data_IF_595362525648
#
_entry.id   IF_595362525648
#
_cell.length_a   1.000
_cell.length_b   1.000
_cell.length_c   1.000
_cell.angle_alpha   90.00
_cell.angle_beta   90.00
_cell.angle_gamma   90.00
#
_symmetry.space_group_name_H-M   'P 1'
#
loop_
_entity.id
_entity.type
_entity.pdbx_description
1 polymer ?
#
# COMPACT_ATOMS: atom_id res chain seq x y z
N UNK A 1 -20.64 34.06 14.18
CA UNK A 1 -19.64 33.20 12.89
C UNK A 1 -18.48 33.59 12.83
N UNK A 2 -17.39 34.09 13.50
CA UNK A 2 -16.02 33.99 14.16
C UNK A 2 -15.65 32.41 14.48
N UNK A 3 -16.55 32.43 15.42
CA UNK A 3 -16.18 31.02 16.28
C UNK A 3 -16.10 29.47 15.40
N UNK A 4 -16.81 29.61 14.27
CA UNK A 4 -17.20 28.29 13.34
C UNK A 4 -15.77 28.21 12.56
N UNK A 5 -15.32 29.05 11.95
CA UNK A 5 -14.14 29.24 10.97
C UNK A 5 -12.85 28.55 12.04
N UNK A 6 -12.93 28.91 13.23
CA UNK A 6 -11.64 28.29 14.45
C UNK A 6 -11.90 26.98 14.65
N UNK A 7 -13.15 26.68 14.78
CA UNK A 7 -13.13 25.41 14.88
C UNK A 7 -13.18 24.37 13.70
N UNK A 8 -13.61 24.20 12.59
CA UNK A 8 -13.18 24.12 11.41
C UNK A 8 -11.91 24.08 10.97
N UNK A 9 -10.89 25.12 11.66
CA UNK A 9 -9.51 24.94 10.92
C UNK A 9 -8.88 23.94 12.14
N UNK A 10 -9.04 23.86 13.24
CA UNK A 10 -8.76 23.05 14.56
C UNK A 10 -8.97 21.42 13.89
N UNK A 11 -10.44 21.16 13.95
CA UNK A 11 -10.21 19.81 13.44
C UNK A 11 -10.06 19.46 11.90
N UNK A 12 -9.39 20.70 11.27
CA UNK A 12 -9.12 20.01 9.97
C UNK A 12 -7.32 19.64 10.09
N UNK A 13 -6.95 20.76 11.24
CA UNK A 13 -5.73 20.11 11.89
C UNK A 13 -5.19 19.57 13.04
N UNK A 14 -6.22 18.88 13.79
CA UNK A 14 -6.11 18.16 14.66
C UNK A 14 -4.96 17.20 14.90
N UNK A 15 -4.82 16.32 13.48
CA UNK A 15 -3.97 15.49 13.49
C UNK A 15 -2.65 16.03 13.49
N UNK A 16 -2.23 16.73 12.38
CA UNK A 16 -1.13 17.20 12.51
C UNK A 16 -0.51 18.18 14.34
N UNK A 17 -1.27 18.16 15.37
CA UNK A 17 -1.32 19.46 16.26
C UNK A 17 -0.96 17.70 17.24
N UNK A 18 -1.48 16.59 16.67
CA UNK A 18 -1.53 15.41 17.52
C UNK A 18 0.00 15.13 17.32
N UNK A 19 0.60 15.00 16.16
CA UNK A 19 2.09 14.42 15.56
C UNK A 19 2.92 15.41 15.80
N UNK A 20 2.79 16.96 15.88
CA UNK A 20 4.02 17.66 16.90
C UNK A 20 3.59 17.35 17.73
N UNK A 21 2.84 17.35 19.05
CA UNK A 21 2.54 16.61 20.10
C UNK A 21 3.48 15.49 20.54
N UNK A 22 3.04 14.44 19.93
CA UNK A 22 4.12 13.31 19.45
C UNK A 22 5.67 13.42 19.50
N UNK A 23 5.88 14.05 18.19
CA UNK A 23 6.96 14.22 17.96
C UNK A 23 7.44 14.87 19.14
N UNK A 24 6.91 15.94 19.94
CA UNK A 24 8.06 17.03 21.00
C UNK A 24 7.86 15.83 22.16
N UNK A 25 7.06 15.03 22.97
CA UNK A 25 7.35 14.42 23.67
C UNK A 25 8.43 13.35 23.46
N UNK A 26 8.10 12.47 22.10
CA UNK A 26 9.13 11.29 21.73
C UNK A 26 10.70 11.99 21.87
N UNK A 27 10.97 13.35 21.27
CA UNK A 27 12.20 13.92 21.62
C UNK A 27 12.67 14.50 22.57
N UNK A 28 11.68 14.67 23.98
CA UNK A 28 12.09 14.39 24.95
C UNK A 28 12.35 13.61 25.89
N UNK A 29 11.76 12.57 25.39
CA UNK A 29 11.77 11.24 26.13
C UNK A 29 13.42 10.25 25.56
N UNK A 30 13.75 10.83 24.32
CA UNK A 30 15.14 10.26 23.49
C UNK A 30 15.58 10.65 22.97
N UNK A 31 16.63 11.16 23.65
CA UNK A 31 17.82 12.41 22.66
C UNK A 31 18.11 12.06 21.43
N UNK A 32 17.92 10.49 20.91
CA UNK A 32 18.27 9.87 19.46
C UNK A 32 17.13 10.36 18.51
N UNK A 33 16.09 10.34 19.32
CA UNK A 33 14.79 10.71 18.51
C UNK A 33 15.09 11.48 17.35
N UNK A 34 15.17 12.12 17.21
CA UNK A 34 15.88 13.35 15.99
C UNK A 34 17.22 13.62 15.08
N UNK A 35 17.77 12.38 15.66
CA UNK A 35 19.37 12.20 14.89
C UNK A 35 18.73 11.38 13.89
N UNK A 36 19.85 11.86 12.98
CA UNK A 36 19.60 11.43 11.12
C UNK A 36 19.20 10.25 10.92
N UNK A 37 20.21 9.17 11.94
CA UNK A 37 20.20 7.86 11.32
C UNK A 37 18.27 7.37 12.13
N UNK A 38 17.73 7.89 12.98
CA UNK A 38 16.21 7.58 13.50
C UNK A 38 15.35 8.28 12.44
N UNK A 39 15.74 9.40 12.44
CA UNK A 39 14.40 9.98 11.17
C UNK A 39 14.68 9.43 9.63
N UNK A 40 15.91 8.78 9.39
CA UNK A 40 16.50 7.53 7.99
C UNK A 40 15.30 6.37 8.26
N UNK A 41 15.64 5.68 9.43
CA UNK A 41 14.78 4.38 9.87
C UNK A 41 13.54 4.97 9.79
N UNK A 42 13.12 5.96 10.19
CA UNK A 42 11.26 6.05 10.42
C UNK A 42 11.11 6.25 8.54
N UNK A 43 11.53 7.06 7.81
CA UNK A 43 11.59 7.19 6.94
C UNK A 43 11.30 5.78 5.99
N UNK A 44 12.51 5.08 5.75
CA UNK A 44 12.62 3.25 5.17
C UNK A 44 11.28 3.25 5.80
N UNK A 45 10.81 2.90 6.76
CA UNK A 45 9.31 2.11 7.54
C UNK A 45 8.25 2.58 6.72
N UNK A 46 8.27 4.24 7.19
CA UNK A 46 7.07 4.90 6.55
C UNK A 46 6.68 4.33 4.81
N UNK A 47 8.14 4.34 3.92
CA UNK A 47 7.70 4.40 2.45
C UNK A 47 7.19 2.95 2.21
N UNK A 48 7.12 1.92 3.17
CA UNK A 48 6.25 0.62 2.36
C UNK A 48 5.13 1.13 2.98
N UNK A 49 4.54 1.38 3.95
CA UNK A 49 3.04 1.64 4.48
C UNK A 49 2.47 2.35 3.71
N UNK A 50 3.06 4.06 3.24
CA UNK A 50 2.50 4.84 2.20
C UNK A 50 2.67 4.27 0.49
N UNK A 51 3.26 3.49 0.55
CA UNK A 51 2.80 2.89 -1.00
C UNK A 51 1.76 1.79 -0.58
N UNK A 52 1.53 1.33 0.31
CA UNK A 52 0.12 0.18 0.56
C UNK A 52 -1.12 1.45 0.69
N UNK A 53 -0.72 2.53 1.35
CA UNK A 53 -1.49 4.05 1.33
C UNK A 53 -2.60 4.68 0.34
N UNK A 54 -1.30 4.65 -0.82
CA UNK A 54 -1.72 5.21 -1.99
C UNK A 54 -2.63 3.92 -2.81
N UNK A 55 -2.66 2.18 -2.96
CA UNK A 55 -3.74 1.42 -3.07
C UNK A 55 -4.69 1.42 -2.64
N UNK A 56 -4.76 1.42 -1.22
CA UNK A 56 -6.18 2.12 -0.75
C UNK A 56 -6.82 3.26 -0.78
N UNK A 57 -5.84 3.80 -1.10
CA UNK A 57 -6.32 5.03 -0.80
C UNK A 57 -7.26 5.24 -2.77
N UNK A 58 -7.12 4.84 -3.23
CA UNK A 58 -7.19 4.24 -4.40
C UNK A 58 -8.92 3.44 -4.23
N UNK A 59 -8.33 2.12 -3.92
CA UNK A 59 -9.84 1.51 -3.78
C UNK A 59 -10.72 2.37 -3.02
N UNK A 60 -11.04 2.83 -2.04
CA UNK A 60 -11.74 3.87 -1.26
C UNK A 60 -12.37 4.78 -2.02
N UNK A 61 -11.72 5.43 -2.81
CA UNK A 61 -12.17 6.72 -3.37
C UNK A 61 -13.05 5.82 -4.33
N UNK A 62 -12.66 4.41 -4.88
CA UNK A 62 -13.54 3.96 -6.00
C UNK A 62 -14.66 3.17 -4.84
N UNK A 63 -15.12 3.62 -3.74
CA UNK A 63 -16.03 2.75 -3.12
C UNK A 63 -15.72 1.64 -2.29
N UNK A 64 -14.47 0.80 -2.50
CA UNK A 64 -13.80 -0.42 -2.49
C UNK A 64 -12.90 -0.40 -0.91
N UNK A 65 -12.73 -1.85 -0.92
CA UNK A 65 -11.59 -2.07 0.17
C UNK A 65 -11.06 -3.11 0.18
N UNK A 66 -9.58 -3.49 0.25
CA UNK A 66 -8.92 -4.18 0.26
C UNK A 66 -8.15 -4.67 1.57
N UNK A 67 -8.43 -6.30 2.28
CA UNK A 67 -8.25 -6.60 3.58
C UNK A 67 -6.83 -7.26 3.14
N UNK A 68 -6.81 -7.41 1.76
CA UNK A 68 -5.83 -9.40 1.53
C UNK A 68 -4.13 -8.47 1.13
N UNK A 69 -4.31 -7.11 0.91
CA UNK A 69 -3.14 -6.27 1.08
C UNK A 69 -1.39 -7.24 1.46
N UNK A 70 -1.67 -6.91 2.94
CA UNK A 70 -0.80 -7.62 3.91
C UNK A 70 -0.23 -8.65 3.74
N UNK A 71 -1.17 -9.63 3.23
CA UNK A 71 -1.41 -11.16 3.06
C UNK A 71 -0.50 -11.68 1.35
N UNK A 72 -0.94 -10.53 0.91
CA UNK A 72 -0.36 -10.71 -0.62
C UNK A 72 1.05 -9.95 -0.96
N UNK A 73 1.12 -8.97 -0.11
CA UNK A 73 2.88 -8.29 -0.18
C UNK A 73 3.82 -9.52 0.70
N UNK A 74 3.45 -9.91 1.48
CA UNK A 74 4.12 -10.96 2.29
C UNK A 74 4.58 -12.63 1.01
N UNK A 75 3.03 -13.18 0.75
CA UNK A 75 2.70 -14.15 -0.32
C UNK A 75 4.26 -13.36 -1.62
N UNK A 76 3.83 -12.32 -2.45
CA UNK A 76 4.60 -11.54 -3.43
C UNK A 76 5.81 -11.75 -3.28
N UNK A 77 6.27 -10.75 -2.05
CA UNK A 77 7.70 -10.86 -1.44
C UNK A 77 7.92 -11.85 -1.01
N UNK A 78 7.80 -13.32 -0.71
CA UNK A 78 8.71 -14.44 -0.33
C UNK A 78 8.57 -14.80 -1.77
N UNK A 79 7.86 -15.24 -2.96
CA UNK A 79 8.49 -15.55 -4.30
C UNK A 79 9.03 -14.59 -4.85
N UNK A 80 9.54 -13.32 -4.82
CA UNK A 80 10.54 -12.60 -5.60
C UNK A 80 11.65 -12.48 -4.83
N UNK A 81 12.19 -13.46 -3.74
CA UNK A 81 13.21 -13.31 -2.89
C UNK A 81 13.63 -14.93 -3.04
N UNK A 82 12.34 -15.80 -3.73
CA UNK A 82 12.79 -16.96 -3.77
C UNK A 82 13.84 -16.84 -5.97
N UNK A 83 12.39 -16.00 -6.27
CA UNK A 83 12.98 -16.09 -7.62
C UNK A 83 14.49 -14.88 -7.52
N UNK A 84 14.71 -13.93 -6.79
CA UNK A 84 16.13 -13.77 -6.93
C UNK A 84 17.39 -14.36 -6.71
N UNK A 85 16.84 -15.54 -5.25
CA UNK A 85 17.80 -16.42 -4.80
C UNK A 85 18.51 -17.51 -6.54
N UNK A 86 17.06 -17.55 -7.00
CA UNK A 86 17.36 -18.64 -8.49
C UNK A 86 17.97 -17.75 -9.53
N UNK A 87 18.06 -16.75 -9.71
CA UNK A 87 18.41 -15.67 -10.99
C UNK A 87 19.94 -14.87 -10.76
N UNK A 88 19.65 -14.43 -9.63
CA UNK A 88 20.27 -13.20 -8.92
C UNK A 88 19.89 -12.10 -9.55
N UNK A 89 18.80 -11.52 -10.61
CA UNK A 89 18.11 -10.70 -10.98
C UNK A 89 17.07 -9.86 -10.39
N UNK A 90 17.40 -8.90 -9.74
CA UNK A 90 16.31 -7.91 -9.33
C UNK A 90 15.26 -7.58 -10.15
N UNK A 91 15.58 -7.54 -11.72
CA UNK A 91 14.64 -7.47 -12.14
C UNK A 91 13.11 -8.26 -12.18
N UNK A 92 13.82 -9.56 -12.15
CA UNK A 92 12.85 -10.54 -11.84
C UNK A 92 12.17 -10.93 -10.84
N UNK A 93 12.70 -10.03 -9.51
CA UNK A 93 12.27 -10.28 -8.40
C UNK A 93 11.00 -9.56 -8.63
N UNK A 94 11.36 -8.12 -9.02
CA UNK A 94 10.15 -7.04 -9.13
C UNK A 94 8.96 -7.54 -10.05
N UNK A 95 9.64 -8.33 -11.13
CA UNK A 95 8.14 -8.93 -12.21
C UNK A 95 7.67 -9.75 -11.55
N UNK A 96 8.11 -10.91 -10.49
CA UNK A 96 7.29 -11.78 -10.07
C UNK A 96 6.55 -11.45 -8.59
N UNK A 97 7.54 -10.27 -7.91
CA UNK A 97 6.18 -9.81 -7.20
C UNK A 97 5.05 -9.02 -7.58
N UNK A 98 5.29 -8.05 -8.45
CA UNK A 98 4.66 -7.11 -9.02
C UNK A 98 3.29 -8.27 -9.96
N UNK A 99 4.13 -9.36 -10.69
CA UNK A 99 3.14 -10.30 -11.45
C UNK A 99 1.81 -11.22 -10.63
N UNK A 100 2.23 -11.47 -9.25
CA UNK A 100 1.71 -12.49 -7.63
C UNK A 100 0.77 -11.51 -7.21
N UNK A 101 1.11 -10.36 -7.00
CA UNK A 101 0.52 -9.40 -6.45
C UNK A 101 -0.86 -9.26 -7.26
N UNK A 102 -0.40 -9.07 -8.85
CA UNK A 102 -1.40 -8.43 -9.77
C UNK A 102 -2.72 -9.65 -10.10
N UNK A 103 -2.15 -10.54 -10.13
CA UNK A 103 -2.84 -12.13 -9.81
C UNK A 103 -4.04 -12.01 -9.38
N UNK A 104 -4.03 -11.51 -7.63
CA UNK A 104 -4.72 -11.74 -6.41
C UNK A 104 -5.19 -10.41 -6.72
N UNK A 105 -5.20 -9.63 -6.94
CA UNK A 105 -5.96 -8.18 -7.06
C UNK A 105 -6.74 -8.18 -8.12
N UNK A 106 -6.57 -9.46 -9.19
CA UNK A 106 -7.26 -9.30 -10.51
C UNK A 106 -8.46 -10.29 -10.52
N UNK A 107 -8.09 -11.23 -9.32
CA UNK A 107 -9.22 -12.06 -8.85
C UNK A 107 -10.05 -11.64 -7.93
N UNK A 108 -9.76 -10.73 -7.14
CA UNK A 108 -10.66 -9.69 -6.17
C UNK A 108 -11.50 -8.88 -6.97
N UNK A 109 -11.08 -8.35 -7.97
CA UNK A 109 -11.71 -7.14 -9.12
C UNK A 109 -13.03 -8.37 -9.87
N UNK A 110 -12.07 -9.39 -10.29
CA UNK A 110 -13.19 -10.34 -10.62
C UNK A 110 -14.82 -10.54 -9.96
N UNK A 111 -14.43 -11.34 -8.60
CA UNK A 111 -15.55 -11.19 -7.79
C UNK A 111 -16.52 -10.15 -7.29
N UNK A 112 -15.37 -8.91 -7.27
CA UNK A 112 -16.07 -7.68 -6.66
C UNK A 112 -17.02 -6.93 -7.62
N UNK A 113 -16.26 -7.16 -9.16
CA UNK A 113 -17.14 -6.47 -10.02
C UNK A 113 -17.98 -6.99 -10.72
N UNK A 114 -17.85 -8.35 -11.06
CA UNK A 114 -18.62 -8.93 -11.86
C UNK A 114 -19.76 -9.65 -10.96
N UNK A 115 -19.58 -10.29 -10.16
CA UNK A 115 -20.51 -10.99 -9.10
C UNK A 115 -20.68 -9.97 -8.24
N UNK A 116 -20.27 -8.82 -8.51
CA UNK A 116 -21.43 -7.80 -7.31
C UNK A 116 -21.20 -8.31 -5.79
N UNK A 117 -20.15 -9.07 -5.52
CA UNK A 117 -19.99 -9.46 -4.51
C UNK A 117 -19.00 -8.32 -3.31
N UNK A 118 -19.61 -8.13 -2.45
CA UNK A 118 -18.64 -6.82 -0.75
C UNK A 118 -17.46 -7.24 -0.89
N UNK A 119 -16.43 -6.28 -1.56
CA UNK A 119 -15.19 -6.29 -1.54
C UNK A 119 -14.28 -6.76 -0.10
N UNK A 120 -14.67 -6.11 1.11
CA UNK A 120 -14.00 -6.96 2.12
C UNK A 120 -14.39 -8.18 2.60
N UNK A 121 -15.61 -9.05 2.24
CA UNK A 121 -15.56 -10.40 1.91
C UNK A 121 -14.54 -10.90 1.00
N UNK A 122 -14.55 -10.70 -0.28
CA UNK A 122 -13.46 -11.43 -1.30
C UNK A 122 -12.32 -10.86 -0.71
N UNK A 123 -11.59 -10.04 -0.07
CA UNK A 123 -10.53 -9.49 0.12
C UNK A 123 -10.10 -10.20 1.28
N UNK A 124 -11.25 -10.64 2.54
CA UNK A 124 -10.81 -11.50 3.51
C UNK A 124 -10.32 -13.12 3.04
N UNK A 125 -11.09 -13.30 2.02
CA UNK A 125 -10.93 -14.64 1.75
C UNK A 125 -9.29 -14.94 0.88
N UNK A 126 -9.11 -13.81 0.00
CA UNK A 126 -7.86 -13.70 -0.69
C UNK A 126 -6.69 -13.41 0.44
N UNK A 127 -6.66 -12.62 1.79
CA UNK A 127 -6.15 -12.59 2.68
C UNK A 127 -5.43 -14.02 3.46
N UNK A 128 -6.44 -15.05 3.74
CA UNK A 128 -6.32 -16.32 4.47
C UNK A 128 -5.75 -17.04 2.99
N UNK A 129 -6.41 -16.97 1.83
CA UNK A 129 -5.69 -17.74 0.95
C UNK A 129 -4.01 -17.23 0.70
N UNK A 130 -3.77 -16.21 0.54
CA UNK A 130 -2.43 -15.70 0.19
C UNK A 130 -1.34 -15.89 1.11
N UNK A 131 -2.22 -15.88 2.52
CA UNK A 131 -1.23 -16.60 3.65
C UNK A 131 -0.96 -18.03 3.54
N UNK A 132 -2.00 -18.53 3.68
CA UNK A 132 -1.75 -19.65 3.40
C UNK A 132 -1.10 -20.36 2.43
N UNK A 133 -1.29 -19.83 1.73
CA UNK A 133 -0.02 -20.25 0.49
C UNK A 133 1.32 -20.07 0.72
N UNK A 134 1.51 -18.44 1.38
CA UNK A 134 2.94 -18.38 1.36
C UNK A 134 3.28 -19.17 2.53
N UNK A 135 3.04 -19.52 3.71
CA UNK A 135 3.24 -20.44 4.27
C UNK A 135 3.44 -21.97 3.97
N UNK A 136 2.80 -22.13 2.90
CA UNK A 136 2.48 -23.59 2.46
C UNK A 136 4.23 -23.67 1.83
N UNK A 137 4.31 -22.30 1.06
CA UNK A 137 5.52 -22.61 0.01
C UNK A 137 6.45 -22.54 1.00
N UNK A 138 6.83 -22.19 1.93
CA UNK A 138 7.97 -22.11 2.50
C UNK A 138 7.95 -22.83 3.73
N UNK A 139 6.81 -23.80 3.75
CA UNK A 139 7.29 -24.66 5.01
C UNK A 139 7.07 -24.07 6.03
N UNK A 140 6.50 -22.71 6.27
CA UNK A 140 6.73 -22.09 7.55
C UNK A 140 7.72 -21.43 7.79
N UNK A 141 8.88 -21.78 7.38
CA UNK A 141 9.85 -21.00 7.74
C UNK A 141 10.40 -19.90 6.51
N UNK A 142 11.61 -19.00 7.46
CA UNK A 142 11.69 -17.67 6.74
C UNK A 142 13.02 -18.13 5.67
N UNK A 143 12.59 -17.31 5.01
CA UNK A 143 14.09 -17.32 3.27
C UNK A 143 14.99 -16.33 4.00
N UNK A 144 16.38 -17.21 4.58
CA UNK A 144 17.68 -15.74 4.90
C UNK A 144 18.27 -16.00 4.10
N UNK A 145 19.59 -15.15 4.47
CA UNK A 145 20.52 -14.92 3.37
C UNK A 145 20.46 -14.80 2.13
N UNK A 146 19.60 -13.62 1.79
CA UNK A 146 18.87 -12.67 0.45
C UNK A 146 19.83 -12.12 -0.20
N UNK A 147 21.32 -11.63 0.51
CA UNK A 147 22.28 -11.32 -0.34
C UNK A 147 21.78 -10.25 -0.85
N UNK A 148 22.54 -9.59 -2.01
CA UNK A 148 22.31 -8.25 -2.32
C UNK A 148 20.89 -7.67 -2.59
N UNK A 149 19.81 -8.42 -2.39
CA UNK A 149 18.74 -8.24 -2.69
C UNK A 149 18.01 -6.82 -1.57
N UNK A 150 18.84 -7.23 -0.32
CA UNK A 150 18.96 -6.38 0.66
C UNK A 150 18.99 -4.98 0.52
N UNK A 151 20.29 -4.91 -0.48
CA UNK A 151 20.49 -3.37 -0.66
C UNK A 151 19.03 -2.33 -1.22
N UNK A 152 17.97 -3.41 -1.84
CA UNK A 152 17.07 -2.04 -2.64
C UNK A 152 16.22 -1.83 -1.23
N UNK A 153 16.11 -2.39 -0.47
CA UNK A 153 15.24 -2.13 0.93
C UNK A 153 16.36 -1.11 2.16
N UNK A 154 17.17 -1.43 2.02
CA UNK A 154 18.37 -1.01 3.17
C UNK A 154 19.24 0.09 2.52
N UNK A 155 19.68 0.07 0.74
CA UNK A 155 20.68 0.76 0.30
C UNK A 155 20.50 2.16 -0.03
N UNK A 156 20.94 3.31 -0.13
CA UNK A 156 20.59 4.55 -0.16
C UNK A 156 21.37 5.26 -1.43
N UNK A 157 20.88 6.14 -2.26
CA UNK A 157 21.62 7.03 -3.73
C UNK A 157 21.84 7.88 -3.30
N UNK A 158 23.12 8.02 -2.95
CA UNK A 158 23.68 9.68 -2.35
C UNK A 158 23.09 9.77 -0.51
N UNK A 159 22.47 10.64 -0.40
CA UNK A 159 22.25 10.76 1.47
C UNK A 159 20.31 10.13 0.94
N UNK A 160 19.71 9.75 -0.13
CA UNK A 160 18.15 9.38 0.06
C UNK A 160 18.56 7.76 0.04
N UNK A 161 17.51 7.26 0.73
CA UNK A 161 17.11 5.52 0.76
C UNK A 161 16.42 5.05 -0.28
N UNK A 162 16.66 3.85 -0.55
CA UNK A 162 15.70 3.54 -1.93
C UNK A 162 14.86 3.30 -1.70
N UNK A 163 14.27 2.87 -0.50
CA UNK A 163 12.55 2.98 -0.31
C UNK A 163 12.10 4.13 -0.92
N UNK A 164 12.22 5.16 0.09
CA UNK A 164 12.19 6.82 0.18
C UNK A 164 11.68 6.88 -1.37
N UNK A 165 13.14 6.62 -2.54
CA UNK A 165 13.08 7.11 -3.91
C UNK A 165 11.65 6.43 -4.37
N UNK A 166 10.79 5.20 -4.58
CA UNK A 166 10.25 4.54 -4.72
C UNK A 166 9.31 4.89 -4.42
N UNK A 167 8.83 5.91 -2.95
CA UNK A 167 7.65 6.51 -2.69
C UNK A 167 7.53 7.65 -3.06
N UNK A 168 8.67 8.71 -3.66
CA UNK A 168 8.57 9.76 -4.28
C UNK A 168 7.56 9.55 -5.42
N UNK A 169 8.34 8.47 -5.88
CA UNK A 169 7.86 7.54 -7.64
C UNK A 169 6.28 7.89 -7.26
N UNK A 170 6.00 6.73 -6.22
CA UNK A 170 4.44 5.97 -6.65
C UNK A 170 3.62 7.56 -5.82
N UNK A 171 3.89 8.33 -5.28
CA UNK A 171 3.03 9.67 -5.23
C UNK A 171 3.25 9.95 -6.39
N UNK A 172 4.39 10.87 -7.02
CA UNK A 172 3.96 11.61 -8.18
C UNK A 172 3.10 10.81 -9.19
N UNK A 173 3.35 9.34 -9.39
CA UNK A 173 2.29 8.60 -10.81
C UNK A 173 0.80 8.35 -9.89
N UNK A 174 0.67 8.51 -9.08
CA UNK A 174 -0.66 8.13 -7.99
C UNK A 174 -1.25 9.67 -7.98
N UNK A 175 -0.09 10.74 -7.57
CA UNK A 175 -1.32 11.93 -7.67
C UNK A 175 -1.28 12.34 -9.31
N UNK A 176 -0.65 11.67 -10.29
CA UNK A 176 -0.84 12.51 -11.62
C UNK A 176 -2.36 11.49 -11.98
N UNK A 177 -2.35 10.52 -11.73
CA UNK A 177 -3.32 9.55 -12.22
C UNK A 177 -4.67 9.59 -11.47
N UNK A 178 -5.19 10.32 -10.30
CA UNK A 178 -5.60 10.44 -9.85
C UNK A 178 -6.67 12.39 -9.76
N UNK A 179 -5.64 13.06 -10.33
CA UNK A 179 -5.81 14.27 -9.99
C UNK A 179 -5.99 14.97 -11.89
N UNK A 180 -5.24 14.30 -12.85
CA UNK A 180 -5.18 14.79 -13.92
C UNK A 180 -5.97 13.62 -15.33
N UNK A 181 -6.29 12.33 -15.01
CA UNK A 181 -6.61 11.19 -15.82
C UNK A 181 -7.91 11.50 -15.86
N UNK A 182 -8.36 10.58 -16.89
CA UNK A 182 -10.10 10.24 -16.59
C UNK A 182 -10.52 9.19 -16.07
N UNK A 183 -9.53 8.30 -15.64
CA UNK A 183 -9.37 6.83 -14.92
C UNK A 183 -9.84 8.02 -13.45
N UNK A 184 -8.91 8.89 -12.81
CA UNK A 184 -8.64 9.18 -11.74
C UNK A 184 -10.08 9.78 -10.95
N UNK A 185 -10.88 10.23 -12.50
CA UNK A 185 -11.82 11.22 -12.20
C UNK A 185 -13.52 10.00 -12.32
N UNK A 186 -13.13 9.25 -13.05
CA UNK A 186 -13.80 7.92 -13.04
C UNK A 186 -14.04 7.09 -11.85
N UNK A 187 -13.35 7.12 -10.58
CA UNK A 187 -12.80 6.17 -9.48
C UNK A 187 -13.61 7.60 -8.12
N UNK A 188 -13.87 8.83 -8.80
CA UNK A 188 -14.56 9.70 -7.52
C UNK A 188 -16.21 9.56 -8.20
N UNK A 189 -16.43 9.51 -9.31
CA UNK A 189 -17.68 9.51 -9.37
C UNK A 189 -18.27 7.89 -9.21
N UNK A 190 -17.73 6.83 -9.39
CA UNK A 190 -17.99 5.54 -9.07
C UNK A 190 -17.76 5.84 -7.70
N UNK A 191 -17.55 5.86 -6.78
CA UNK A 191 -17.21 5.98 -5.10
C UNK A 191 -18.72 6.86 -4.61
N UNK A 192 -18.52 7.69 -5.25
CA UNK A 192 -19.84 9.07 -4.84
C UNK A 192 -21.31 8.20 -5.26
N UNK A 193 -21.65 7.65 -6.21
CA UNK A 193 -22.74 6.82 -7.11
C UNK A 193 -22.55 6.33 -7.98
N UNK A 194 -22.23 4.66 -7.65
CA UNK A 194 -21.88 3.48 -8.65
C UNK A 194 -23.04 4.04 -9.77
N UNK A 195 -24.36 3.68 -9.48
CA UNK A 195 -26.06 3.93 -10.42
C UNK A 195 -26.06 5.12 -11.62
N UNK A 196 -25.45 6.75 -10.58
CA UNK A 196 -25.40 7.68 -11.57
C UNK A 196 -24.26 8.09 -12.53
N UNK A 197 -23.09 7.42 -12.15
CA UNK A 197 -21.72 6.46 -12.89
C UNK A 197 -22.12 5.90 -14.02
N UNK A 198 -22.75 4.83 -14.09
CA UNK A 198 -23.43 4.09 -14.72
C UNK A 198 -24.30 4.85 -15.57
N UNK A 199 -25.13 6.02 -15.43
CA UNK A 199 -26.16 6.62 -16.03
C UNK A 199 -25.50 7.06 -16.69
N UNK A 200 -24.06 8.05 -16.59
CA UNK A 200 -23.22 9.03 -17.33
C UNK A 200 -22.08 7.93 -17.92
N UNK A 201 -22.43 6.67 -18.10
CA UNK A 201 -21.85 5.89 -19.07
C UNK A 201 -20.37 5.53 -19.11
N UNK A 202 -20.03 5.65 -17.78
CA UNK A 202 -18.91 5.33 -17.01
C UNK A 202 -18.81 3.90 -17.14
N UNK A 203 -17.88 3.29 -17.35
CA UNK A 203 -17.42 1.54 -17.27
C UNK A 203 -17.07 1.45 -16.20
N UNK A 204 -18.62 1.10 -14.90
CA UNK A 204 -17.78 0.86 -13.97
C UNK A 204 -16.98 -0.48 -13.68
N UNK A 205 -17.55 -1.84 -14.32
CA UNK A 205 -16.36 -3.14 -14.03
C UNK A 205 -15.25 -2.78 -14.35
N UNK A 206 -14.72 -1.86 -15.45
CA UNK A 206 -13.53 -1.61 -15.73
C UNK A 206 -12.79 -0.93 -15.34
N UNK A 207 -13.88 0.04 -14.81
CA UNK A 207 -12.81 0.90 -13.55
C UNK A 207 -12.60 0.02 -12.14
N UNK A 208 -13.12 -0.67 -11.86
CA UNK A 208 -12.93 -1.52 -10.50
C UNK A 208 -12.01 -2.38 -11.23
N UNK A 209 -11.66 -2.84 -11.70
CA UNK A 209 -10.20 -3.70 -12.20
C UNK A 209 -9.34 -2.69 -12.62
N UNK A 210 -8.99 -1.73 -13.05
CA UNK A 210 -8.20 -1.21 -13.04
C UNK A 210 -7.67 -0.17 -11.61
N UNK A 211 -8.79 0.12 -10.48
CA UNK A 211 -8.18 0.14 -9.63
C UNK A 211 -7.39 -1.06 -8.74
N UNK A 212 -7.87 -2.01 -8.67
CA UNK A 212 -7.15 -3.18 -7.89
C UNK A 212 -5.98 -3.35 -9.33
N UNK A 213 -5.91 -3.34 -10.25
CA UNK A 213 -4.65 -3.24 -11.19
C UNK A 213 -3.25 -2.84 -10.25
N UNK A 214 -4.03 -1.21 -9.91
CA UNK A 214 -2.93 -0.16 -9.35
C UNK A 214 -2.38 -0.54 -8.33
N UNK A 215 -3.64 -0.97 -7.24
CA UNK A 215 -3.47 -1.55 -6.10
C UNK A 215 -2.18 -2.69 -6.07
N UNK A 216 -2.84 -4.00 -6.90
CA UNK A 216 -1.65 -4.81 -6.90
C UNK A 216 -0.50 -4.45 -7.46
N UNK A 217 -0.34 -3.63 -8.41
CA UNK A 217 0.91 -3.32 -8.42
C UNK A 217 1.79 -2.32 -7.35
N UNK A 218 1.28 -1.86 -6.65
CA UNK A 218 1.61 -0.79 -5.76
C UNK A 218 2.21 -2.14 -4.64
N UNK A 219 1.25 -2.87 -4.21
CA UNK A 219 1.30 -4.22 -3.01
C UNK A 219 2.74 -4.78 -3.84
N UNK A 220 2.73 -5.08 -4.71
CA UNK A 220 4.24 -6.16 -5.54
C UNK A 220 5.12 -5.20 -5.09
N UNK A 221 5.49 -3.96 -5.34
CA UNK A 221 6.49 -2.80 -5.03
C UNK A 221 6.88 -2.92 -3.20
N UNK A 222 5.70 -2.98 -2.45
CA UNK A 222 5.57 -2.76 -1.52
C UNK A 222 6.22 -4.12 -0.63
N UNK A 223 5.64 -5.32 -1.68
CA UNK A 223 6.70 -6.27 -0.70
C UNK A 223 8.10 -6.91 -1.65
N UNK A 224 8.41 -6.70 -1.80
CA UNK A 224 10.16 -6.04 -2.24
C UNK A 224 10.51 -5.17 -1.45
N UNK A 225 10.25 -4.41 -1.30
CA UNK A 225 10.89 -3.48 -0.59
C UNK A 225 10.65 -3.39 0.72
N UNK A 226 9.36 -4.48 1.45
CA UNK A 226 9.29 -4.75 2.84
C UNK A 226 10.39 -5.71 3.06
N UNK A 227 10.63 -7.31 2.54
CA UNK A 227 10.99 -8.22 2.49
C UNK A 227 13.14 -8.18 2.64
N UNK A 228 13.26 -7.08 1.42
CA UNK A 228 14.48 -6.06 1.29
C UNK A 228 14.72 -5.41 2.83
N UNK A 229 14.03 -4.75 3.09
CA UNK A 229 14.17 -4.24 4.53
C UNK A 229 14.10 -4.92 5.85
N UNK A 230 13.55 -5.90 5.97
CA UNK A 230 13.93 -7.00 6.89
C UNK A 230 15.00 -8.25 6.87
N UNK A 231 15.59 -7.56 5.49
CA UNK A 231 16.85 -8.87 4.70
C UNK A 231 16.08 -10.55 5.20
N UNK A 232 15.42 -10.66 4.70
CA UNK A 232 14.48 -11.79 4.71
C UNK A 232 13.39 -11.88 3.90
N UNK A 233 12.97 -13.07 3.13
CA UNK A 233 11.32 -13.30 2.98
C UNK A 233 10.74 -14.12 4.39
N UNK A 234 9.76 -13.01 4.86
CA UNK A 234 8.84 -13.85 5.92
C UNK A 234 7.50 -14.09 5.28
N UNK A 235 7.15 -15.58 5.26
CA UNK A 235 6.00 -15.82 5.22
C UNK A 235 4.60 -15.31 5.88
N UNK A 236 5.03 -15.14 7.25
CA UNK A 236 4.28 -14.57 8.55
C UNK A 236 4.63 -12.47 8.13
N UNK A 237 5.33 -12.17 7.71
CA UNK A 237 5.66 -10.66 7.82
C UNK A 237 4.45 -9.96 7.32
N UNK A 238 4.03 -8.64 7.45
CA UNK A 238 3.40 -7.70 7.13
C UNK A 238 1.91 -8.10 7.90
N UNK A 239 2.05 -8.68 8.89
CA UNK A 239 0.83 -8.79 9.30
C UNK A 239 0.17 -7.45 9.88
N UNK A 240 -0.88 -7.07 9.84
CA UNK A 240 -1.58 -5.68 9.91
C UNK A 240 -1.10 -4.31 9.07
N UNK A 241 -0.16 -5.08 8.07
CA UNK A 241 -0.37 -3.48 6.81
C UNK A 241 -1.31 -3.26 5.81
N UNK A 242 -2.30 -3.88 6.19
CA UNK A 242 -3.32 -3.85 5.18
C UNK A 242 -4.11 -2.35 5.84
N UNK A 243 -4.07 -2.92 6.98
CA UNK A 243 -4.47 -1.58 8.70
C UNK A 243 -3.81 -0.59 8.80
N UNK A 244 -2.55 -1.03 8.56
CA UNK A 244 -1.57 0.47 8.71
C UNK A 244 -1.90 0.95 7.10
N UNK A 245 -2.01 0.60 6.52
CA UNK A 245 -2.17 1.23 4.70
C UNK A 245 -4.12 2.10 4.75
N UNK A 246 -4.72 1.00 5.12
CA UNK A 246 -6.02 1.87 4.94
C UNK A 246 -6.56 2.78 5.88
N UNK A 247 -5.67 3.29 7.26
CA UNK A 247 -5.80 3.88 8.12
C UNK A 247 -4.71 5.51 7.94
N UNK A 248 -3.26 5.19 7.11
CA UNK A 248 -2.94 6.04 6.55
C UNK A 248 -3.64 6.98 5.74
N UNK A 249 -4.61 5.81 4.35
CA UNK A 249 -5.55 6.58 3.70
C UNK A 249 -6.39 7.83 4.49
N UNK A 250 -7.28 6.93 5.22
CA UNK A 250 -8.77 7.69 5.92
C UNK A 250 -7.59 8.66 6.64
N UNK A 251 -6.54 8.85 7.36
CA UNK A 251 -5.86 10.09 8.13
C UNK A 251 -5.47 11.08 7.32
N UNK A 252 -4.98 10.29 6.70
CA UNK A 252 -4.66 11.22 5.35
C UNK A 252 -5.78 12.31 4.42
N UNK A 253 -6.90 11.98 5.07
CA UNK A 253 -8.41 12.31 4.34
C UNK A 253 -8.83 11.88 3.08
N UNK A 254 -8.56 10.44 2.97
CA UNK A 254 -9.52 10.05 2.55
C UNK A 254 -10.71 9.22 2.61
N UNK A 255 -12.19 9.99 2.11
CA UNK A 255 -13.49 9.23 2.66
C UNK A 255 -13.77 8.19 2.44
N UNK A 256 -13.84 7.79 3.90
CA UNK A 256 -14.18 6.29 4.30
C UNK A 256 -15.69 5.50 3.09
N UNK A 257 -16.33 6.68 2.93
CA UNK A 257 -17.92 6.71 2.21
C UNK A 257 -17.42 6.80 0.91
N UNK A 258 -16.26 6.80 0.54
CA UNK A 258 -16.29 7.01 -1.68
C UNK A 258 -16.35 8.59 -2.11
N UNK A 259 -15.77 8.91 -3.10
CA UNK A 259 -16.21 9.61 -3.50
C UNK A 259 -14.96 11.09 -3.64
#
# INVERSE_FOLDING_TARGET
>A
MKNNKSKELMQKFSIFFVLLVLIIVSSVMNPNFLSHRNITNIAVQLAVATILAYGEMVLIVSGLLDLSSGAVLALSGVLSVSAYKATGSMAVAFAVSIGVAVIFNMINALFVANFALPAFIVTLATQMAARGLALLYTSGQNILQIGKYAVVGQGKIGPVPIPVIFTVLATIIISYIMNQTRLGRSFYAIGGNEEASIASGINVVKSKYMAFLINGVLVGIAGVLFMARVNAGLPNGAVGYEMEGLTAAIVGGTSFSGG
#
